data_IF_784757839882
#
_entry.id   IF_784757839882
#
_cell.length_a   1.000
_cell.length_b   1.000
_cell.length_c   1.000
_cell.angle_alpha   90.00
_cell.angle_beta   90.00
_cell.angle_gamma   90.00
#
_symmetry.space_group_name_H-M   'P 1'
#
loop_
_entity.id
_entity.type
_entity.pdbx_description
1 polymer ?
#
# COMPACT_ATOMS: atom_id res chain seq x y z
N UNK A 1 -37.48 42.87 14.16
CA UNK A 1 -38.99 41.73 13.17
C UNK A 1 -39.75 42.23 14.68
N UNK A 2 -39.96 42.32 15.60
CA UNK A 2 -40.99 43.21 16.63
C UNK A 2 -41.62 44.30 16.25
N UNK A 3 -40.62 45.75 15.72
CA UNK A 3 -41.61 46.92 15.23
C UNK A 3 -41.93 47.10 14.47
N UNK A 4 -41.80 46.41 13.22
CA UNK A 4 -42.75 46.02 12.14
C UNK A 4 -44.17 45.49 12.14
N UNK A 5 -43.90 44.85 13.82
CA UNK A 5 -45.07 43.48 13.34
C UNK A 5 -46.45 44.45 14.32
N UNK A 6 -45.61 45.51 15.14
CA UNK A 6 -46.69 46.46 15.90
C UNK A 6 -47.26 47.85 14.82
N UNK A 7 -46.03 48.15 14.37
CA UNK A 7 -46.87 49.00 13.37
C UNK A 7 -47.89 48.03 12.38
N UNK A 8 -47.91 47.28 12.16
CA UNK A 8 -48.53 46.59 11.17
C UNK A 8 -49.81 45.92 11.87
N UNK A 9 -49.98 45.49 13.60
CA UNK A 9 -51.10 45.67 13.99
C UNK A 9 -51.97 46.79 14.14
N UNK A 10 -51.09 48.49 14.38
CA UNK A 10 -51.89 49.72 14.83
C UNK A 10 -52.48 50.15 13.01
N UNK A 11 -51.60 49.68 12.18
CA UNK A 11 -52.62 49.86 10.78
C UNK A 11 -53.88 48.93 10.53
N UNK A 12 -54.01 47.91 10.73
CA UNK A 12 -54.96 47.16 10.30
C UNK A 12 -56.23 47.23 11.30
N UNK A 13 -55.54 47.43 12.91
CA UNK A 13 -56.54 47.91 13.44
C UNK A 13 -57.44 49.38 13.10
N UNK A 14 -56.56 50.25 12.78
CA UNK A 14 -57.48 51.35 12.10
C UNK A 14 -57.59 51.43 11.06
N UNK A 15 -58.03 50.66 10.43
CA UNK A 15 -58.22 50.41 9.16
C UNK A 15 -59.64 49.53 9.20
N UNK A 16 -59.86 48.54 10.14
CA UNK A 16 -60.81 47.60 10.61
C UNK A 16 -62.18 48.34 11.16
N UNK A 17 -62.42 50.17 11.42
CA UNK A 17 -63.49 51.16 11.51
C UNK A 17 -63.60 51.14 10.20
N UNK A 18 -63.48 50.76 9.15
CA UNK A 18 -64.28 50.91 8.16
C UNK A 18 -64.56 50.05 7.35
N UNK A 19 -66.04 50.13 6.54
CA UNK A 19 -66.64 49.19 6.10
C UNK A 19 -65.53 48.72 4.42
N UNK A 20 -64.34 47.69 4.70
CA UNK A 20 -63.57 47.51 3.83
C UNK A 20 -63.72 46.05 3.16
N UNK A 21 -63.64 46.06 1.95
CA UNK A 21 -64.44 44.74 1.15
C UNK A 21 -63.35 43.48 1.56
N UNK A 22 -64.43 42.56 1.98
CA UNK A 22 -63.55 41.23 2.36
C UNK A 22 -62.46 41.12 1.35
N UNK A 23 -62.79 41.26 0.06
CA UNK A 23 -61.49 40.91 -0.87
C UNK A 23 -60.68 41.91 -0.72
N UNK A 24 -60.51 42.66 -0.21
CA UNK A 24 -59.25 43.57 0.09
C UNK A 24 -58.09 42.93 1.54
N UNK A 25 -58.96 42.63 1.93
CA UNK A 25 -57.96 41.55 3.08
C UNK A 25 -57.63 40.17 2.48
N UNK A 26 -58.28 39.56 1.51
CA UNK A 26 -57.52 38.20 1.26
C UNK A 26 -56.60 38.38 0.11
N UNK A 27 -56.47 40.01 -0.75
CA UNK A 27 -55.84 40.33 -1.31
C UNK A 27 -54.30 40.72 -0.48
N UNK A 28 -54.70 42.19 0.07
CA UNK A 28 -53.22 42.28 1.16
C UNK A 28 -52.42 40.79 1.86
N UNK A 29 -53.36 39.45 2.55
CA UNK A 29 -52.77 38.83 2.85
C UNK A 29 -52.51 37.31 1.69
N UNK A 30 -52.86 37.25 0.83
CA UNK A 30 -52.19 36.66 -0.54
C UNK A 30 -50.61 37.52 -0.88
N UNK A 31 -50.49 38.73 -0.60
CA UNK A 31 -49.44 39.53 -1.28
C UNK A 31 -47.88 39.07 0.45
N UNK A 32 -48.77 38.65 1.14
CA UNK A 32 -47.89 39.03 2.23
C UNK A 32 -47.43 37.43 1.94
N UNK A 33 -48.15 36.29 1.99
CA UNK A 33 -47.80 35.32 1.93
C UNK A 33 -46.85 34.45 1.06
N UNK A 34 -47.25 35.48 -0.50
CA UNK A 34 -46.25 35.41 -1.54
C UNK A 34 -45.11 36.17 -1.24
N UNK A 35 -45.19 36.93 -0.81
CA UNK A 35 -43.78 37.70 -0.23
C UNK A 35 -42.72 36.95 0.77
N UNK A 36 -43.43 36.48 1.69
CA UNK A 36 -42.92 35.36 2.74
C UNK A 36 -42.04 34.12 2.04
N UNK A 37 -43.16 33.59 1.25
CA UNK A 37 -43.03 32.31 0.01
C UNK A 37 -41.51 32.59 -0.52
N UNK A 38 -41.35 34.00 -1.35
CA UNK A 38 -40.16 34.25 -1.96
C UNK A 38 -39.25 34.02 -1.55
N UNK A 39 -39.08 34.95 -0.14
CA UNK A 39 -38.27 34.96 0.89
C UNK A 39 -37.31 33.90 1.29
N UNK A 40 -38.48 32.69 1.43
CA UNK A 40 -37.67 31.58 1.75
C UNK A 40 -36.91 30.75 0.93
N UNK A 41 -37.90 30.67 -0.25
CA UNK A 41 -37.24 30.08 -1.46
C UNK A 41 -35.86 30.64 -1.73
N UNK A 42 -36.24 32.46 -1.68
CA UNK A 42 -34.34 32.67 -2.15
C UNK A 42 -33.59 32.11 -1.31
N UNK A 43 -33.86 32.06 0.39
CA UNK A 43 -32.89 30.87 0.98
C UNK A 43 -32.36 29.81 1.02
N UNK A 44 -33.28 29.46 0.43
CA UNK A 44 -33.39 27.73 0.57
C UNK A 44 -32.62 27.24 -1.11
N UNK A 45 -32.51 28.68 -1.82
CA UNK A 45 -32.27 28.38 -3.24
C UNK A 45 -30.63 29.11 -2.70
N UNK A 46 -30.19 29.90 -1.83
CA UNK A 46 -29.05 30.13 -1.65
C UNK A 46 -27.83 29.34 -0.82
N UNK A 47 -28.85 28.40 0.44
CA UNK A 47 -28.23 27.15 0.74
C UNK A 47 -27.70 26.16 -0.06
N UNK A 48 -28.78 26.15 -1.24
CA UNK A 48 -28.34 24.61 -2.15
C UNK A 48 -27.64 24.82 -3.00
N UNK A 49 -27.07 26.59 -3.34
CA UNK A 49 -25.88 26.67 -4.24
C UNK A 49 -24.83 26.59 -3.50
N UNK A 50 -24.67 26.87 -2.04
CA UNK A 50 -23.95 26.87 -1.47
C UNK A 50 -23.30 25.33 -0.62
N UNK A 51 -24.20 24.57 -0.65
CA UNK A 51 -23.74 23.37 -0.72
C UNK A 51 -22.92 22.24 -1.80
N UNK A 52 -23.59 22.78 -2.67
CA UNK A 52 -22.86 22.35 -4.38
C UNK A 52 -21.48 23.50 -4.68
N UNK A 53 -21.04 23.89 -3.88
CA UNK A 53 -19.76 24.38 -4.20
C UNK A 53 -18.63 23.37 -4.84
N UNK A 54 -17.95 23.38 -5.89
CA UNK A 54 -16.77 22.75 -6.27
C UNK A 54 -15.49 23.13 -5.26
N UNK A 55 -15.09 22.13 -4.92
CA UNK A 55 -13.47 22.39 -4.75
C UNK A 55 -12.41 21.26 -5.64
N UNK A 56 -11.73 22.32 -6.32
CA UNK A 56 -10.54 21.53 -6.69
C UNK A 56 -9.30 21.84 -6.07
N UNK A 57 -8.49 20.83 -6.07
CA UNK A 57 -7.18 20.83 -5.22
C UNK A 57 -6.20 19.72 -6.39
N UNK A 58 -4.92 20.37 -6.04
CA UNK A 58 -4.05 19.05 -6.18
C UNK A 58 -3.67 18.64 -4.81
N UNK A 59 -3.38 16.68 -5.01
CA UNK A 59 -3.39 16.24 -4.19
C UNK A 59 -2.22 15.04 -4.64
N UNK A 60 -1.37 14.36 -3.84
CA UNK A 60 -0.69 13.05 -4.70
C UNK A 60 -1.31 11.75 -4.11
N UNK A 61 -1.06 10.76 -5.14
CA UNK A 61 -1.54 9.26 -4.82
C UNK A 61 -0.30 8.40 -5.03
N UNK A 62 -0.47 7.14 -4.69
CA UNK A 62 0.49 6.48 -5.30
C UNK A 62 -0.22 4.71 -5.87
N UNK A 63 0.22 4.96 -6.89
CA UNK A 63 -0.05 4.00 -8.18
C UNK A 63 0.35 2.60 -7.58
N UNK A 64 1.93 2.84 -7.24
CA UNK A 64 2.34 1.12 -6.88
C UNK A 64 3.49 1.68 -5.77
N UNK A 65 4.11 0.93 -4.70
CA UNK A 65 4.68 1.07 -4.28
C UNK A 65 6.51 1.51 -4.32
N UNK A 66 5.93 1.70 -5.86
CA UNK A 66 7.30 2.46 -6.41
C UNK A 66 7.14 4.11 -7.01
N UNK A 67 5.51 4.34 -7.34
CA UNK A 67 5.57 5.47 -7.70
C UNK A 67 4.46 6.42 -7.64
N UNK A 68 4.62 7.63 -6.84
CA UNK A 68 4.14 8.36 -6.49
C UNK A 68 3.85 9.60 -7.95
N UNK A 69 2.15 9.90 -7.81
CA UNK A 69 1.77 10.62 -8.91
C UNK A 69 1.01 12.13 -8.35
N UNK A 70 0.86 12.84 -8.84
CA UNK A 70 -0.36 13.94 -8.89
C UNK A 70 -1.49 14.08 -9.09
N UNK A 71 -2.65 14.32 -8.39
CA UNK A 71 -3.82 14.11 -8.51
C UNK A 71 -4.69 15.13 -8.23
N UNK A 72 -5.30 15.88 -9.38
CA UNK A 72 -6.19 16.92 -9.79
C UNK A 72 -7.46 16.23 -8.83
N UNK A 73 -7.81 16.57 -8.18
CA UNK A 73 -9.94 15.87 -7.84
C UNK A 73 -10.42 17.14 -6.90
N UNK A 74 -11.69 16.88 -7.77
CA UNK A 74 -12.99 17.73 -7.05
C UNK A 74 -13.55 16.93 -5.88
N UNK A 75 -12.93 17.83 -5.04
CA UNK A 75 -13.36 17.29 -3.32
C UNK A 75 -14.72 17.96 -2.97
N UNK A 76 -15.07 19.24 -4.00
CA UNK A 76 -16.74 19.38 -3.25
C UNK A 76 -17.55 18.70 -4.26
N UNK A 77 -18.44 18.98 -3.81
CA UNK A 77 -19.94 18.55 -3.76
C UNK A 77 -20.62 19.30 -4.91
N UNK A 78 -20.16 20.41 -5.96
CA UNK A 78 -20.28 20.78 -6.95
C UNK A 78 -19.20 20.13 -8.11
N UNK A 79 -20.33 20.76 -9.60
CA UNK A 79 -20.15 20.72 -10.86
C UNK A 79 -18.66 21.46 -11.06
N UNK A 80 -17.01 21.33 -11.50
CA UNK A 80 -16.45 22.53 -11.69
C UNK A 80 -16.39 22.36 -13.34
N UNK A 81 -16.41 23.58 -14.72
CA UNK A 81 -16.47 23.56 -15.32
C UNK A 81 -15.17 24.52 -15.73
N UNK A 82 -14.79 24.12 -17.03
CA UNK A 82 -13.34 25.18 -17.13
C UNK A 82 -12.38 25.34 -17.00
N UNK A 83 -12.12 24.29 -16.24
CA UNK A 83 -10.79 23.59 -15.49
C UNK A 83 -9.36 24.18 -16.30
N UNK A 84 -8.98 24.68 -15.86
CA UNK A 84 -6.95 24.80 -16.20
C UNK A 84 -6.45 25.01 -14.78
N UNK A 85 -5.73 24.02 -15.03
CA UNK A 85 -4.64 23.43 -14.01
C UNK A 85 -3.40 23.66 -14.52
N UNK A 86 -2.40 24.46 -13.90
CA UNK A 86 -0.79 24.47 -13.89
C UNK A 86 -0.33 24.00 -13.37
N UNK A 87 1.08 22.83 -13.37
CA UNK A 87 1.46 22.68 -11.99
C UNK A 87 2.97 22.16 -12.51
N UNK A 88 4.14 23.03 -11.62
CA UNK A 88 5.49 23.18 -11.87
C UNK A 88 6.56 22.76 -10.24
N UNK A 89 7.20 22.00 -11.16
CA UNK A 89 8.16 22.04 -10.25
C UNK A 89 9.25 23.68 -9.53
N UNK A 90 8.88 23.60 -8.59
CA UNK A 90 9.29 25.12 -7.67
C UNK A 90 11.04 24.99 -8.28
N UNK A 91 11.73 26.10 -8.60
CA UNK A 91 13.14 26.22 -9.06
C UNK A 91 13.45 25.11 -10.20
N UNK A 92 12.53 24.98 -11.18
CA UNK A 92 13.09 24.50 -12.37
C UNK A 92 12.29 24.52 -13.32
N UNK A 93 12.99 25.05 -14.55
CA UNK A 93 12.91 25.98 -15.31
C UNK A 93 12.52 24.60 -16.48
N UNK A 94 11.32 24.95 -17.27
CA UNK A 94 10.57 24.16 -18.29
C UNK A 94 9.91 22.83 -17.74
N UNK A 95 9.77 22.77 -16.22
CA UNK A 95 8.83 21.52 -15.61
C UNK A 95 7.35 21.98 -15.76
N UNK A 96 7.15 23.36 -16.18
CA UNK A 96 5.35 23.86 -16.09
C UNK A 96 4.80 22.54 -16.75
N UNK A 97 3.82 22.38 -16.31
CA UNK A 97 2.52 21.71 -17.10
C UNK A 97 1.28 22.05 -17.20
N UNK A 98 0.15 22.17 -18.45
CA UNK A 98 -1.14 22.54 -18.43
C UNK A 98 -1.87 21.39 -18.48
N UNK A 99 -2.82 21.57 -17.90
CA UNK A 99 -4.36 20.55 -18.21
C UNK A 99 -5.30 21.07 -18.24
N UNK A 100 -6.07 20.90 -19.13
CA UNK A 100 -7.54 21.60 -19.22
C UNK A 100 -8.84 20.22 -19.34
N UNK A 101 -9.66 20.56 -18.60
CA UNK A 101 -11.05 19.79 -18.39
C UNK A 101 -11.93 20.42 -18.57
N UNK A 102 -12.86 20.08 -19.45
CA UNK A 102 -14.41 21.02 -19.56
C UNK A 102 -15.27 20.82 -18.58
N UNK A 103 -15.52 20.09 -18.20
CA UNK A 103 -15.98 19.54 -16.81
C UNK A 103 -15.25 18.32 -15.90
N UNK A 104 -15.64 18.73 -14.52
CA UNK A 104 -15.80 17.69 -13.25
C UNK A 104 -16.34 17.41 -12.31
N UNK A 105 -17.10 16.50 -12.48
CA UNK A 105 -17.84 15.52 -10.91
C UNK A 105 -17.43 15.65 -9.89
N UNK A 106 -18.02 15.75 -9.30
CA UNK A 106 -17.86 15.31 -7.75
C UNK A 106 -17.74 14.13 -7.28
N UNK A 107 -16.29 13.97 -6.76
CA UNK A 107 -15.33 13.06 -6.17
C UNK A 107 -14.67 12.35 -7.85
N UNK A 108 -14.76 13.41 -9.00
CA UNK A 108 -13.75 12.79 -10.19
C UNK A 108 -12.41 13.53 -10.14
N UNK A 109 -11.51 12.33 -10.72
CA UNK A 109 -9.97 12.97 -10.48
C UNK A 109 -9.30 12.66 -11.44
N UNK A 110 -7.80 13.13 -12.06
CA UNK A 110 -7.11 12.48 -13.08
C UNK A 110 -5.85 12.75 -11.95
N UNK A 111 -5.23 11.77 -12.72
CA UNK A 111 -3.73 11.44 -12.06
C UNK A 111 -2.84 11.97 -13.16
N UNK A 112 -1.47 12.56 -12.69
CA UNK A 112 -0.32 13.38 -13.69
C UNK A 112 1.52 12.73 -13.00
N UNK A 113 1.49 12.55 -13.80
CA UNK A 113 3.05 12.19 -13.55
C UNK A 113 3.91 13.43 -12.84
N UNK A 114 4.32 13.29 -12.08
CA UNK A 114 5.62 14.02 -11.72
C UNK A 114 6.44 15.57 -12.79
N UNK A 115 5.78 16.69 -13.02
CA UNK A 115 6.51 17.03 -14.17
C UNK A 115 8.03 16.17 -14.04
N UNK A 116 8.75 16.14 -15.10
CA UNK A 116 10.34 16.32 -15.27
C UNK A 116 11.01 17.15 -16.10
N UNK A 117 11.96 17.67 -15.66
CA UNK A 117 12.81 19.01 -16.49
C UNK A 117 13.07 18.15 -17.83
N UNK A 118 13.25 19.84 -18.44
CA UNK A 118 13.45 19.52 -19.85
C UNK A 118 14.50 18.63 -20.60
N UNK A 119 15.32 18.34 -19.52
CA UNK A 119 16.38 17.32 -20.17
C UNK A 119 16.13 15.59 -20.25
N UNK A 120 14.76 15.46 -19.82
CA UNK A 120 14.20 14.04 -20.25
C UNK A 120 14.78 12.99 -19.20
N UNK A 121 15.54 13.29 -18.12
CA UNK A 121 15.87 12.36 -17.13
C UNK A 121 14.49 11.57 -16.28
N UNK A 122 14.24 10.62 -15.94
CA UNK A 122 13.73 10.08 -15.28
C UNK A 122 13.47 10.71 -13.82
N UNK A 123 12.76 11.36 -12.96
CA UNK A 123 13.13 11.70 -11.96
C UNK A 123 13.42 10.53 -10.51
N UNK A 124 14.92 10.74 -10.64
CA UNK A 124 15.23 9.35 -9.88
C UNK A 124 14.58 10.08 -7.99
N UNK A 125 14.09 9.26 -7.32
CA UNK A 125 13.93 9.84 -5.61
C UNK A 125 14.94 10.70 -5.34
N UNK A 126 16.25 10.09 -5.66
CA UNK A 126 17.04 11.43 -4.86
C UNK A 126 17.14 12.35 -5.17
N UNK A 127 16.98 12.64 -6.31
CA UNK A 127 16.61 14.05 -7.14
C UNK A 127 15.38 14.69 -6.54
N UNK A 128 14.36 13.90 -6.49
CA UNK A 128 13.05 14.64 -6.07
C UNK A 128 13.33 14.99 -4.39
N UNK A 129 14.20 14.56 -3.81
CA UNK A 129 14.46 14.97 -2.18
C UNK A 129 14.70 16.17 -2.44
N UNK A 130 15.83 16.42 -3.08
CA UNK A 130 16.60 17.50 -3.66
C UNK A 130 14.98 18.99 -4.14
N UNK A 131 14.06 18.70 -3.99
CA UNK A 131 13.15 19.52 -4.68
C UNK A 131 12.09 19.72 -3.45
N UNK A 132 11.94 20.62 -2.57
CA UNK A 132 11.07 21.08 -2.03
C UNK A 132 9.59 21.24 -2.31
N UNK A 133 8.90 21.55 -2.86
CA UNK A 133 7.49 21.79 -3.76
C UNK A 133 7.11 22.03 -4.96
N UNK A 134 6.06 21.28 -5.47
CA UNK A 134 5.37 20.75 -6.40
C UNK A 134 4.61 22.51 -6.25
N UNK A 135 4.55 23.70 -7.07
CA UNK A 135 3.86 24.87 -7.25
C UNK A 135 2.05 23.97 -8.11
N UNK A 136 1.13 25.07 -7.66
CA UNK A 136 0.05 24.90 -8.59
C UNK A 136 -0.57 25.70 -8.60
N UNK A 137 -1.23 26.23 -9.78
CA UNK A 137 -2.49 27.12 -9.91
C UNK A 137 -3.71 26.71 -11.07
N UNK A 138 -4.65 26.75 -10.27
CA UNK A 138 -6.13 26.23 -11.20
C UNK A 138 -7.01 27.24 -10.92
N UNK A 139 -7.52 26.70 -12.20
CA UNK A 139 -9.07 27.93 -12.58
C UNK A 139 -9.95 27.30 -13.35
N UNK A 140 -11.21 27.53 -12.33
CA UNK A 140 -12.30 26.95 -12.65
C UNK A 140 -14.06 27.55 -12.45
N UNK A 141 -14.73 27.14 -13.14
CA UNK A 141 -16.09 27.30 -13.06
C UNK A 141 -17.32 26.64 -11.87
N UNK A 142 -17.76 26.94 -11.47
CA UNK A 142 -19.33 26.66 -10.87
C UNK A 142 -19.95 26.36 -11.63
N UNK A 143 -21.55 25.34 -11.59
CA UNK A 143 -22.39 25.49 -12.26
C UNK A 143 -22.92 26.31 -12.28
N UNK A 144 -22.63 27.13 -11.91
CA UNK A 144 -23.64 29.09 -11.86
C UNK A 144 -22.56 30.20 -12.65
N UNK A 145 -21.81 29.84 -13.16
CA UNK A 145 -20.36 30.67 -13.60
C UNK A 145 -19.53 31.64 -13.13
N UNK A 146 -19.52 31.09 -11.73
CA UNK A 146 -18.75 31.94 -10.35
C UNK A 146 -17.21 31.09 -10.65
N UNK A 147 -16.59 32.69 -11.03
CA UNK A 147 -14.85 31.72 -11.05
C UNK A 147 -14.66 31.58 -9.75
N UNK A 148 -13.05 30.98 -9.79
CA UNK A 148 -12.98 30.57 -8.58
C UNK A 148 -11.12 30.01 -9.12
N UNK A 149 -10.40 30.50 -8.02
CA UNK A 149 -8.75 30.57 -8.20
C UNK A 149 -8.33 29.86 -7.26
N UNK A 150 -7.85 28.71 -7.26
CA UNK A 150 -6.71 28.07 -6.25
C UNK A 150 -5.25 28.00 -6.72
N UNK A 151 -4.43 28.77 -5.81
CA UNK A 151 -2.74 28.41 -5.65
C UNK A 151 -2.33 27.61 -4.81
N UNK A 152 -1.05 26.98 -4.78
CA UNK A 152 -0.89 26.65 -3.53
C UNK A 152 0.88 25.99 -4.01
N UNK A 153 1.49 25.28 -2.93
CA UNK A 153 2.60 24.52 -3.08
C UNK A 153 2.25 23.86 -2.17
N UNK A 154 2.60 21.93 -2.68
CA UNK A 154 2.61 20.60 -2.35
C UNK A 154 3.62 20.67 -1.60
N UNK A 155 4.37 20.47 -0.71
CA UNK A 155 5.36 19.76 0.02
C UNK A 155 5.62 18.24 -0.49
N UNK A 156 7.24 17.87 -0.88
CA UNK A 156 7.52 17.21 -1.69
C UNK A 156 8.30 16.14 -0.70
N UNK A 157 8.76 17.09 0.62
CA UNK A 157 9.43 16.14 1.09
C UNK A 157 8.69 15.85 2.27
N UNK A 158 7.29 15.75 2.63
CA UNK A 158 6.70 15.12 3.58
C UNK A 158 6.00 14.45 3.04
N UNK A 159 5.61 14.02 1.68
CA UNK A 159 5.02 13.31 0.76
C UNK A 159 5.57 12.45 0.46
N UNK A 160 7.13 12.57 0.42
CA UNK A 160 8.42 11.29 0.40
C UNK A 160 8.59 10.92 1.82
N UNK A 161 8.33 11.20 2.93
CA UNK A 161 8.35 11.17 4.40
C UNK A 161 7.28 10.26 4.48
N UNK A 162 6.10 10.38 4.20
CA UNK A 162 5.28 9.70 4.63
C UNK A 162 5.20 8.48 3.81
N UNK A 163 5.35 8.20 2.76
CA UNK A 163 5.24 7.27 1.52
C UNK A 163 6.49 6.38 1.70
N UNK A 164 7.80 6.98 2.42
CA UNK A 164 9.16 6.37 2.89
C UNK A 164 8.27 5.15 4.27
N UNK A 165 7.40 6.04 5.42
CA UNK A 165 6.90 4.83 6.51
C UNK A 165 5.70 4.06 5.92
N UNK A 166 4.91 4.82 5.07
CA UNK A 166 4.12 4.01 4.69
C UNK A 166 4.36 2.48 3.88
N UNK A 167 5.90 3.02 3.15
CA UNK A 167 6.05 1.40 2.42
C UNK A 167 7.41 0.93 3.72
N UNK A 168 7.80 1.17 4.89
CA UNK A 168 8.66 0.64 5.97
C UNK A 168 8.01 0.29 6.96
N UNK A 169 5.79 0.24 6.43
CA UNK A 169 5.33 -1.06 6.59
C UNK A 169 5.84 -2.31 6.34
N UNK A 170 6.97 -2.26 5.30
CA UNK A 170 8.02 -3.48 4.83
C UNK A 170 7.97 -3.85 6.31
N UNK A 171 7.73 -4.51 7.20
CA UNK A 171 8.70 -4.85 8.72
C UNK A 171 10.25 -4.44 8.66
N UNK A 172 11.15 -3.84 8.87
CA UNK A 172 12.39 -4.80 9.12
C UNK A 172 12.92 -5.91 9.81
N UNK A 173 11.89 -6.06 10.18
CA UNK A 173 11.98 -7.52 10.94
C UNK A 173 12.72 -8.80 9.60
N UNK A 174 12.04 -8.68 8.67
CA UNK A 174 12.12 -10.06 7.60
C UNK A 174 13.65 -9.65 7.09
N UNK A 175 13.91 -8.32 6.66
CA UNK A 175 16.03 -8.06 6.91
C UNK A 175 16.68 -8.31 7.50
N UNK A 176 16.24 -7.78 9.04
CA UNK A 176 16.97 -8.10 10.18
C UNK A 176 17.02 -9.88 10.37
N UNK A 177 16.01 -10.19 10.21
CA UNK A 177 16.11 -11.60 10.26
C UNK A 177 17.21 -12.52 9.26
N UNK A 178 16.87 -11.91 8.19
CA UNK A 178 17.53 -12.27 6.98
C UNK A 178 18.86 -12.58 6.86
N UNK A 179 19.74 -10.88 7.70
CA UNK A 179 21.32 -10.58 8.02
C UNK A 179 21.35 -11.83 8.90
N UNK A 180 20.26 -11.85 10.22
CA UNK A 180 21.40 -12.75 10.97
C UNK A 180 21.15 -13.95 10.83
N UNK A 181 20.19 -14.54 9.78
CA UNK A 181 19.89 -16.36 9.29
C UNK A 181 21.56 -15.78 8.30
N UNK A 182 21.66 -14.87 7.63
CA UNK A 182 23.36 -15.49 6.50
C UNK A 182 24.56 -15.20 7.58
N UNK A 183 24.21 -14.82 8.62
CA UNK A 183 25.35 -14.48 9.52
C UNK A 183 25.79 -15.78 10.63
N UNK A 184 24.30 -16.38 10.61
CA UNK A 184 24.52 -17.97 11.04
C UNK A 184 24.47 -19.22 10.20
N UNK A 185 24.70 -18.78 8.51
CA UNK A 185 24.93 -19.26 7.65
C UNK A 185 26.69 -18.82 7.52
N UNK A 186 27.45 -18.19 7.59
CA UNK A 186 28.31 -18.42 7.16
C UNK A 186 29.23 -18.44 8.38
N UNK A 187 28.73 -18.31 9.59
CA UNK A 187 29.54 -19.13 10.89
C UNK A 187 29.64 -20.59 11.15
N UNK A 188 28.64 -21.52 10.27
CA UNK A 188 28.25 -22.28 10.29
C UNK A 188 29.37 -22.73 9.15
N UNK A 189 29.81 -22.55 8.00
CA UNK A 189 30.17 -22.19 7.13
C UNK A 189 31.55 -22.61 7.26
N UNK A 190 32.13 -21.86 8.09
CA UNK A 190 33.56 -21.63 8.91
C UNK A 190 33.76 -22.83 9.83
N UNK A 191 32.29 -23.05 10.84
CA UNK A 191 32.98 -24.40 11.65
C UNK A 191 33.10 -25.23 10.52
N UNK A 192 32.31 -25.47 9.54
CA UNK A 192 32.23 -27.01 8.58
C UNK A 192 33.57 -26.88 8.16
N UNK A 193 34.11 -25.51 7.62
CA UNK A 193 36.04 -25.56 7.18
C UNK A 193 36.89 -26.12 7.83
N UNK A 194 36.49 -25.59 9.23
CA UNK A 194 37.44 -25.96 10.44
C UNK A 194 37.41 -27.33 10.99
N UNK A 195 36.55 -28.13 10.70
CA UNK A 195 36.39 -29.42 11.10
C UNK A 195 36.75 -30.27 9.74
N UNK A 196 36.49 -29.44 8.87
CA UNK A 196 37.05 -30.70 7.66
C UNK A 196 38.58 -30.42 7.56
N UNK A 197 39.08 -28.66 8.18
CA UNK A 197 40.56 -28.63 8.51
C UNK A 197 41.05 -29.67 9.22
N UNK A 198 40.68 -30.04 10.12
CA UNK A 198 40.87 -30.70 11.77
C UNK A 198 41.05 -32.06 11.61
N UNK A 199 39.88 -32.78 10.75
CA UNK A 199 39.67 -33.86 10.62
C UNK A 199 40.07 -34.78 9.26
N UNK A 200 39.72 -33.96 8.11
CA UNK A 200 40.03 -34.33 6.92
C UNK A 200 38.60 -34.79 6.03
N UNK A 201 38.11 -34.60 5.03
CA UNK A 201 37.09 -34.32 4.47
C UNK A 201 36.06 -35.87 4.45
N UNK A 202 37.16 -37.04 4.28
CA UNK A 202 37.00 -38.16 3.77
C UNK A 202 37.06 -38.75 5.58
N UNK A 203 37.63 -38.37 6.31
CA UNK A 203 37.17 -38.89 7.88
C UNK A 203 35.91 -38.09 8.29
N UNK A 204 35.31 -37.30 8.04
CA UNK A 204 33.99 -37.10 8.33
C UNK A 204 32.58 -37.54 7.74
N UNK A 205 33.07 -37.49 5.65
CA UNK A 205 32.17 -38.59 4.90
C UNK A 205 31.73 -40.05 5.76
N UNK A 206 33.35 -40.58 5.91
CA UNK A 206 33.11 -41.49 6.82
C UNK A 206 32.07 -42.25 8.16
N UNK A 207 32.25 -41.09 9.01
CA UNK A 207 32.24 -41.47 10.20
C UNK A 207 30.02 -40.82 9.68
N UNK A 208 29.78 -40.05 9.51
CA UNK A 208 28.57 -39.81 8.39
C UNK A 208 28.03 -41.28 7.83
N UNK A 209 28.50 -41.65 7.19
CA UNK A 209 28.12 -42.73 6.39
C UNK A 209 28.01 -44.04 6.85
N UNK A 210 28.96 -44.16 8.00
CA UNK A 210 29.08 -44.95 9.31
C UNK A 210 27.53 -44.83 9.99
N UNK A 211 27.35 -43.55 10.80
CA UNK A 211 26.39 -43.54 11.42
C UNK A 211 24.96 -43.77 10.80
N UNK A 212 24.89 -42.99 9.60
CA UNK A 212 23.36 -43.77 8.68
C UNK A 212 23.47 -45.06 8.64
N UNK A 213 24.34 -46.07 8.37
CA UNK A 213 24.72 -47.41 8.06
C UNK A 213 23.82 -48.11 9.52
N UNK A 214 24.87 -47.95 10.30
CA UNK A 214 24.23 -48.15 11.66
C UNK A 214 22.30 -47.96 12.15
N UNK A 215 22.23 -46.68 12.07
CA UNK A 215 20.75 -46.27 12.25
C UNK A 215 19.81 -47.05 11.55
N UNK A 216 20.05 -47.54 10.33
CA UNK A 216 19.20 -48.34 9.72
C UNK A 216 19.72 -49.88 9.95
N UNK A 217 20.79 -49.84 9.72
CA UNK A 217 21.02 -51.69 10.77
C UNK A 217 19.52 -51.73 12.07
N UNK A 218 19.74 -50.86 13.10
CA UNK A 218 19.50 -51.00 14.39
C UNK A 218 17.50 -50.60 14.32
N UNK A 219 17.31 -49.67 12.82
CA UNK A 219 15.95 -49.97 12.80
C UNK A 219 15.43 -50.75 12.40
N UNK A 220 15.92 -51.56 11.04
CA UNK A 220 15.20 -52.84 10.62
C UNK A 220 15.52 -54.19 11.07
N UNK A 221 16.55 -53.92 13.06
CA UNK A 221 17.18 -55.26 13.59
C UNK A 221 17.63 -56.13 12.32
N UNK A 222 17.20 -56.57 11.11
CA UNK A 222 17.53 -57.64 10.29
C UNK A 222 17.74 -57.23 8.81
N UNK A 223 19.02 -56.70 8.28
CA UNK A 223 18.66 -56.08 6.86
C UNK A 223 19.42 -57.26 6.07
N UNK A 224 18.59 -57.16 4.57
CA UNK A 224 19.23 -58.17 3.72
C UNK A 224 20.88 -57.83 3.25
N UNK A 225 22.03 -58.71 3.41
CA UNK A 225 23.44 -57.75 2.28
C UNK A 225 23.14 -57.20 1.39
N UNK A 226 22.17 -57.80 0.48
CA UNK A 226 21.96 -57.07 -0.66
C UNK A 226 20.99 -55.73 -0.92
N UNK A 227 20.14 -55.39 -0.03
CA UNK A 227 19.45 -55.05 0.26
C UNK A 227 20.49 -53.56 0.77
N UNK A 228 21.53 -53.47 1.39
CA UNK A 228 22.53 -52.99 2.51
C UNK A 228 23.21 -52.60 0.86
N UNK A 229 23.88 -53.35 0.27
CA UNK A 229 24.41 -52.81 -1.18
C UNK A 229 23.45 -51.87 -1.85
N UNK A 230 22.21 -51.73 -1.93
CA UNK A 230 21.01 -51.03 -2.84
C UNK A 230 21.62 -49.72 -2.37
N UNK A 231 21.58 -49.86 -0.59
CA UNK A 231 21.40 -48.77 -0.29
C UNK A 231 22.67 -47.56 -0.28
N UNK A 232 23.93 -48.15 -0.11
CA UNK A 232 25.49 -47.68 -0.29
C UNK A 232 25.61 -47.51 -1.18
N UNK A 233 24.89 -47.97 -2.75
CA UNK A 233 25.35 -48.72 -3.97
C UNK A 233 26.86 -48.53 -4.19
N UNK A 234 26.56 -50.03 -3.62
CA UNK A 234 28.25 -51.10 -3.35
C UNK A 234 27.71 -52.38 -3.52
N UNK A 235 28.82 -52.95 -3.83
CA UNK A 235 29.21 -54.36 -4.37
C UNK A 235 28.96 -55.12 -2.98
N UNK A 236 28.02 -55.86 -2.72
CA UNK A 236 27.49 -56.42 -1.37
C UNK A 236 29.11 -57.24 -0.32
N UNK A 237 29.95 -57.42 -1.53
CA UNK A 237 31.55 -58.05 -0.90
C UNK A 237 31.89 -56.84 -0.47
N UNK A 238 31.67 -55.28 -0.55
CA UNK A 238 32.03 -54.02 -0.05
C UNK A 238 31.53 -53.67 0.95
N UNK A 239 30.26 -54.03 1.29
CA UNK A 239 29.37 -54.00 2.16
C UNK A 239 29.94 -54.53 3.98
N UNK A 240 30.25 -55.95 2.88
CA UNK A 240 30.55 -57.12 4.33
C UNK A 240 31.93 -56.08 4.85
N UNK A 241 32.86 -56.23 3.50
CA UNK A 241 34.25 -55.51 3.89
C UNK A 241 34.25 -54.38 4.91
N UNK A 242 33.63 -53.43 4.52
CA UNK A 242 33.10 -52.02 5.56
C UNK A 242 32.46 -52.29 6.81
N UNK A 243 31.66 -53.29 6.63
CA UNK A 243 30.97 -53.23 8.05
C UNK A 243 31.47 -54.60 9.20
N UNK A 244 32.32 -55.56 8.98
CA UNK A 244 33.10 -56.35 9.44
C UNK A 244 34.20 -55.64 10.57
N UNK A 245 34.20 -54.23 10.43
CA UNK A 245 34.63 -53.52 11.87
C UNK A 245 34.01 -53.41 13.04
N UNK A 246 32.82 -53.32 12.66
CA UNK A 246 31.52 -53.36 13.56
C UNK A 246 31.01 -54.62 14.32
N UNK A 247 31.00 -55.74 12.98
CA UNK A 247 30.88 -57.15 13.80
C UNK A 247 31.88 -57.37 14.64
N UNK A 248 33.16 -57.42 14.47
CA UNK A 248 34.27 -57.02 15.70
C UNK A 248 34.09 -56.30 16.71
N UNK A 249 33.07 -55.36 16.76
CA UNK A 249 32.73 -54.15 18.02
C UNK A 249 31.72 -55.06 18.60
N UNK A 250 31.00 -56.25 18.04
CA UNK A 250 29.97 -57.02 18.42
C UNK A 250 28.78 -56.11 18.68
N UNK A 251 28.30 -55.23 17.33
CA UNK A 251 26.93 -54.09 17.43
C UNK A 251 26.67 -54.93 16.45
N UNK A 252 27.07 -55.77 15.29
CA UNK A 252 26.01 -56.51 14.20
C UNK A 252 26.73 -57.86 14.01
N UNK A 253 25.66 -58.68 13.22
CA UNK A 253 26.00 -60.31 13.12
C UNK A 253 25.64 -60.48 11.76
N UNK A 254 26.58 -60.97 11.14
CA UNK A 254 26.77 -61.68 9.51
C UNK A 254 25.82 -62.85 10.22
N UNK A 255 24.15 -63.22 9.33
CA UNK A 255 23.91 -64.79 9.27
C UNK A 255 23.57 -64.71 7.80
N UNK A 256 23.71 -66.02 7.49
CA UNK A 256 23.38 -66.65 6.68
C UNK A 256 22.25 -67.95 6.50
N UNK A 257 20.66 -67.31 5.81
CA UNK A 257 19.91 -68.24 5.80
C UNK A 257 19.67 -68.95 4.25
N UNK A 258 20.28 -70.06 3.86
CA UNK A 258 19.72 -71.05 2.19
C UNK A 258 20.90 -70.10 1.64
N UNK A 259 20.44 -69.59 0.75
CA UNK A 259 21.53 -68.61 -0.21
C UNK A 259 21.72 -67.35 -0.09
N UNK A 260 21.00 -66.44 1.44
CA UNK A 260 20.66 -64.50 1.64
C UNK A 260 21.51 -64.90 2.94
N UNK A 261 22.29 -63.79 2.67
CA UNK A 261 23.00 -63.42 4.09
C UNK A 261 22.38 -62.16 4.74
N UNK A 262 21.95 -62.29 5.70
CA UNK A 262 22.26 -60.92 6.91
C UNK A 262 22.94 -60.04 7.11
N UNK A 263 22.47 -58.76 7.42
CA UNK A 263 23.47 -58.18 8.98
C UNK A 263 22.09 -58.08 10.03
N UNK A 264 22.78 -58.42 10.85
CA UNK A 264 21.57 -58.50 12.26
C UNK A 264 22.33 -57.89 13.30
N UNK A 265 21.92 -56.88 13.89
CA UNK A 265 22.33 -55.80 15.00
C UNK A 265 22.05 -56.64 15.97
N UNK A 266 22.80 -56.63 16.73
CA UNK A 266 23.07 -57.56 18.30
C UNK A 266 22.57 -56.28 19.82
N UNK A 267 21.88 -56.93 20.03
CA UNK A 267 21.12 -55.69 21.10
C UNK A 267 21.97 -56.17 22.54
#
# INVERSE_FOLDING_TARGET
MEIYFNELKLLIRKEMSHNIDPSLYVSILLVVVTAVYALFTGLMTKEMKKSREPIIQLSYSTISPMAIVLRILNSGNGVAKDIVAKYWLVGYEGSERIWKMPAMLPGEYHEFFIPQTVDGYELDIEKLKEIDHIGYEISFKDAWNKKYRTTGKLGLGEILQTWAKSHMMYDEEPLKKMEQHLKNIDNNIRNIGRIIEKFGLDEIIGYKIDEYILEKIKEKKKILLEEMAIILNIHPELVKTKLKKYEKLDLISFKKEGEKEYIEWIE
#
